data_IF_400753388500
#
_entry.id   IF_400753388500
#
_cell.length_a   1.000
_cell.length_b   1.000
_cell.length_c   1.000
_cell.angle_alpha   90.00
_cell.angle_beta   90.00
_cell.angle_gamma   90.00
#
_symmetry.space_group_name_H-M   'P 1'
#
loop_
_entity.id
_entity.type
_entity.pdbx_description
1 polymer ?
#
# COMPACT_ATOMS: atom_id res chain seq x y z
N UNK A 1 -21.34 -37.57 48.80
CA UNK A 1 -21.87 -36.45 47.44
C UNK A 1 -21.00 -35.29 47.07
N UNK A 2 -19.75 -35.75 46.49
CA UNK A 2 -19.32 -34.57 46.55
C UNK A 2 -19.02 -33.73 45.06
N UNK A 3 -19.50 -32.42 44.93
CA UNK A 3 -19.72 -32.09 43.55
C UNK A 3 -18.41 -30.79 43.22
N UNK A 4 -17.39 -31.38 42.76
CA UNK A 4 -16.72 -30.30 41.95
C UNK A 4 -17.15 -29.90 41.07
N UNK A 5 -17.21 -28.22 40.89
CA UNK A 5 -17.64 -27.55 40.03
C UNK A 5 -16.34 -27.49 39.20
N UNK A 6 -15.75 -28.10 37.96
CA UNK A 6 -14.97 -27.57 37.22
C UNK A 6 -15.42 -25.98 36.41
N UNK A 7 -14.86 -25.21 36.56
CA UNK A 7 -14.02 -24.15 36.48
C UNK A 7 -13.37 -23.92 34.58
N UNK A 8 -14.12 -24.21 34.30
CA UNK A 8 -13.54 -23.84 32.71
C UNK A 8 -13.10 -22.84 31.99
N UNK A 9 -12.15 -22.38 31.93
CA UNK A 9 -11.41 -21.31 31.78
C UNK A 9 -11.59 -20.95 30.30
N UNK A 10 -12.93 -19.70 29.92
CA UNK A 10 -13.15 -19.41 28.46
C UNK A 10 -11.52 -18.78 28.59
N UNK A 11 -11.01 -19.73 27.10
CA UNK A 11 -9.74 -18.87 26.37
C UNK A 11 -10.55 -17.59 25.82
N UNK A 12 -9.80 -16.84 26.51
CA UNK A 12 -10.37 -15.11 25.63
C UNK A 12 -9.48 -14.95 24.18
N UNK A 13 -10.50 -15.18 23.21
CA UNK A 13 -10.53 -14.76 22.02
C UNK A 13 -9.73 -13.44 22.30
N UNK A 14 -8.64 -13.22 21.59
CA UNK A 14 -7.99 -11.71 21.67
C UNK A 14 -8.80 -10.60 20.98
N UNK A 15 -8.95 -9.91 21.42
CA UNK A 15 -9.26 -8.36 20.21
C UNK A 15 -8.81 -8.67 18.95
N UNK A 16 -9.55 -8.43 18.19
CA UNK A 16 -7.93 -8.01 16.67
C UNK A 16 -7.39 -6.73 16.73
N UNK A 17 -8.11 -5.94 17.00
CA UNK A 17 -6.89 -4.85 17.99
C UNK A 17 -6.12 -4.60 19.25
N UNK A 18 -5.61 -6.22 18.84
CA UNK A 18 -4.80 -6.18 20.61
C UNK A 18 -3.53 -6.79 19.73
N UNK A 19 -2.28 -6.16 20.45
CA UNK A 19 -0.81 -6.52 19.74
C UNK A 19 -0.71 -8.21 19.85
N UNK A 20 -1.34 -8.74 20.74
CA UNK A 20 -1.43 -10.21 20.31
C UNK A 20 -2.21 -10.47 19.14
N UNK A 21 -3.22 -10.07 19.12
CA UNK A 21 -4.10 -10.09 17.72
C UNK A 21 -3.74 -10.29 16.37
N UNK A 22 -2.83 -8.51 16.26
CA UNK A 22 -2.15 -7.94 14.93
C UNK A 22 -1.36 -9.65 14.87
N UNK A 23 0.30 -10.17 16.02
CA UNK A 23 0.86 -11.17 15.59
C UNK A 23 -0.04 -12.26 15.08
N UNK A 24 -0.61 -12.77 15.56
CA UNK A 24 -1.54 -13.80 14.80
C UNK A 24 -1.93 -13.68 13.91
N UNK A 25 -2.57 -12.48 13.39
CA UNK A 25 -3.04 -12.41 11.99
C UNK A 25 -1.88 -11.97 10.84
N UNK A 26 -0.85 -11.63 11.63
CA UNK A 26 0.70 -11.79 10.46
C UNK A 26 0.69 -13.28 10.42
N UNK A 27 0.61 -13.87 11.38
CA UNK A 27 1.32 -15.41 10.76
C UNK A 27 0.19 -16.12 10.03
N UNK A 28 -1.24 -15.87 10.57
CA UNK A 28 -2.29 -16.33 9.92
C UNK A 28 -2.23 -15.67 7.92
N UNK A 29 -1.89 -14.58 7.88
CA UNK A 29 -1.88 -13.95 6.33
C UNK A 29 -0.44 -14.18 6.44
N UNK A 30 0.40 -15.15 6.47
CA UNK A 30 1.52 -15.40 5.83
C UNK A 30 1.37 -16.75 5.57
N UNK A 31 1.00 -17.84 6.34
CA UNK A 31 0.52 -18.91 5.85
C UNK A 31 -0.41 -19.50 4.85
N UNK A 32 -1.60 -18.73 4.61
CA UNK A 32 -2.89 -18.79 3.77
C UNK A 32 -2.24 -18.41 2.17
N UNK A 33 -1.44 -16.59 2.48
CA UNK A 33 -1.46 -16.05 1.62
C UNK A 33 0.90 -16.18 1.33
N UNK A 34 0.98 -17.03 0.96
CA UNK A 34 2.43 -17.36 0.53
C UNK A 34 2.83 -16.43 -1.08
N UNK A 35 4.01 -15.73 -1.01
CA UNK A 35 4.80 -15.09 -2.24
C UNK A 35 3.92 -16.29 -3.40
N UNK A 36 3.56 -15.57 -4.14
CA UNK A 36 3.04 -15.91 -5.85
C UNK A 36 3.78 -16.87 -6.58
N UNK A 37 4.09 -17.31 -7.70
CA UNK A 37 4.81 -18.12 -8.30
C UNK A 37 3.96 -18.11 -9.82
N UNK A 38 5.80 -17.26 -10.61
CA UNK A 38 5.79 -17.33 -11.87
C UNK A 38 5.53 -18.27 -12.74
N UNK A 39 5.86 -19.30 -12.03
CA UNK A 39 5.49 -20.54 -12.91
C UNK A 39 4.00 -21.13 -12.94
N UNK A 40 3.16 -20.55 -11.98
CA UNK A 40 1.77 -20.76 -11.86
C UNK A 40 0.85 -20.12 -12.75
N UNK A 41 1.29 -18.96 -13.32
CA UNK A 41 0.80 -18.28 -14.16
C UNK A 41 1.13 -18.39 -15.68
N UNK A 42 -0.50 -17.98 -16.22
CA UNK A 42 -0.68 -18.32 -17.09
C UNK A 42 -0.31 -16.61 -17.83
N UNK A 43 0.24 -16.41 -18.98
CA UNK A 43 0.92 -15.85 -19.35
C UNK A 43 0.27 -15.45 -20.95
N UNK A 44 -1.00 -16.29 -21.40
CA UNK A 44 -1.44 -16.15 -22.67
C UNK A 44 -1.93 -14.78 -22.85
N UNK A 45 -1.29 -13.75 -23.67
CA UNK A 45 -2.03 -12.35 -24.17
C UNK A 45 -2.81 -13.02 -25.49
N UNK A 46 -3.99 -12.69 -25.80
CA UNK A 46 -4.92 -12.57 -26.85
C UNK A 46 -4.46 -11.19 -28.29
N UNK A 47 -4.20 -10.22 -27.45
CA UNK A 47 -4.37 -9.13 -28.04
C UNK A 47 -3.28 -8.51 -27.77
N UNK A 48 -2.04 -9.10 -27.46
CA UNK A 48 -0.28 -7.89 -27.46
C UNK A 48 -0.73 -6.51 -27.58
N UNK A 49 -1.15 -6.18 -28.95
CA UNK A 49 -0.95 -4.82 -29.33
C UNK A 49 -2.25 -3.69 -28.55
N UNK A 50 -3.34 -4.34 -28.70
CA UNK A 50 -4.47 -3.56 -27.74
C UNK A 50 -3.50 -3.39 -26.29
N UNK A 51 -3.28 -4.17 -25.51
CA UNK A 51 -3.21 -4.39 -24.17
C UNK A 51 -1.86 -3.60 -23.63
N UNK A 52 -1.10 -3.66 -25.09
CA UNK A 52 0.13 -2.34 -24.59
C UNK A 52 -0.38 -1.26 -24.73
N UNK A 53 -1.12 -0.84 -25.70
CA UNK A 53 -1.56 0.51 -26.13
C UNK A 53 -2.57 0.76 -24.79
N UNK A 54 -3.61 -0.08 -24.79
CA UNK A 54 -4.71 0.30 -23.24
C UNK A 54 -3.77 0.08 -22.05
N UNK A 55 -3.32 -0.50 -22.16
CA UNK A 55 -2.36 -0.99 -20.37
C UNK A 55 -1.17 -1.02 -19.95
N UNK A 56 -0.09 -0.64 -21.14
CA UNK A 56 0.90 -0.83 -21.01
C UNK A 56 1.72 0.30 -19.92
N UNK A 57 0.92 1.37 -20.17
CA UNK A 57 1.54 2.67 -19.08
C UNK A 57 1.00 1.87 -17.35
N UNK A 58 0.02 1.49 -17.02
CA UNK A 58 -0.31 1.10 -16.12
C UNK A 58 0.42 0.05 -15.46
N UNK A 59 1.17 -1.38 -16.64
CA UNK A 59 1.65 -2.02 -16.40
C UNK A 59 3.49 -1.51 -16.04
N UNK A 60 3.69 -0.75 -16.35
CA UNK A 60 4.63 -0.21 -16.24
C UNK A 60 4.84 0.93 -14.89
N UNK A 61 3.86 1.32 -14.49
CA UNK A 61 3.74 1.99 -13.46
C UNK A 61 3.97 0.89 -12.19
N UNK A 62 2.87 0.40 -12.32
CA UNK A 62 3.08 -0.84 -11.05
C UNK A 62 4.09 -1.72 -10.64
N UNK A 63 4.81 -1.89 -11.98
CA UNK A 63 5.24 -2.92 -11.89
C UNK A 63 7.10 -2.28 -10.85
N UNK A 64 6.93 -1.39 -11.35
CA UNK A 64 8.12 -0.53 -10.84
C UNK A 64 7.65 -0.21 -9.18
N UNK A 65 6.39 0.29 -9.01
CA UNK A 65 6.34 0.08 -7.60
C UNK A 65 6.53 -0.73 -7.25
N UNK A 66 5.79 -1.95 -7.49
CA UNK A 66 6.41 -3.36 -6.40
C UNK A 66 7.72 -3.83 -6.78
N UNK A 67 8.61 -3.28 -8.28
CA UNK A 67 10.39 -4.02 -7.75
C UNK A 67 10.50 -2.82 -6.91
N UNK A 68 10.72 -1.74 -6.43
CA UNK A 68 10.85 -0.66 -5.45
C UNK A 68 10.69 -1.57 -4.03
N UNK A 69 9.84 -2.52 -3.94
CA UNK A 69 9.91 -3.43 -2.54
C UNK A 69 11.56 -3.36 -1.68
N UNK A 70 12.42 -3.25 -2.31
CA UNK A 70 13.67 -3.70 -1.70
C UNK A 70 14.37 -2.42 -1.43
N UNK A 71 14.24 -1.69 -1.71
CA UNK A 71 14.32 -0.27 -1.29
C UNK A 71 13.55 0.33 -0.26
N UNK A 72 12.03 0.02 0.06
CA UNK A 72 11.18 0.25 0.65
C UNK A 72 11.46 -0.02 1.85
N UNK A 73 12.15 -1.86 2.09
CA UNK A 73 12.67 -2.33 2.85
C UNK A 73 13.75 -1.82 3.75
N UNK A 74 15.05 -1.10 2.55
CA UNK A 74 16.07 -0.53 3.05
C UNK A 74 15.48 1.04 4.00
N UNK A 75 14.79 1.73 3.57
CA UNK A 75 13.94 2.68 4.31
C UNK A 75 13.02 2.57 5.56
N UNK A 76 12.93 1.35 5.45
CA UNK A 76 12.48 0.47 6.67
C UNK A 76 12.94 0.51 8.35
N UNK A 77 13.87 -0.39 7.78
CA UNK A 77 15.32 -0.39 8.84
C UNK A 77 15.61 0.37 8.78
N UNK A 78 15.91 1.60 8.39
CA UNK A 78 16.22 2.88 8.64
C UNK A 78 15.79 3.78 9.45
N UNK A 79 14.29 3.88 9.01
CA UNK A 79 13.08 4.81 9.66
C UNK A 79 13.04 4.35 10.89
N UNK A 80 12.86 3.05 11.51
CA UNK A 80 12.49 2.24 12.78
C UNK A 80 13.68 1.28 12.74
N UNK A 81 14.58 1.58 13.00
CA UNK A 81 15.77 0.77 13.76
C UNK A 81 15.59 -0.60 14.54
N UNK A 82 14.69 0.36 16.04
CA UNK A 82 13.53 0.07 16.60
C UNK A 82 12.63 -0.60 16.82
N UNK A 83 11.94 -1.39 15.17
CA UNK A 83 10.74 -1.69 15.11
C UNK A 83 10.05 -2.99 16.19
N UNK A 84 9.05 -3.40 15.69
CA UNK A 84 8.54 -4.41 17.18
C UNK A 84 8.64 -5.68 16.23
N UNK A 85 8.91 -6.54 16.72
CA UNK A 85 9.56 -7.87 16.23
C UNK A 85 7.82 -8.59 15.16
N UNK A 86 6.85 -8.07 15.29
CA UNK A 86 5.57 -8.08 15.04
C UNK A 86 5.92 -7.28 13.23
N UNK A 87 6.05 -6.02 13.32
CA UNK A 87 6.70 -5.14 12.65
C UNK A 87 7.64 -5.66 11.27
N UNK A 88 8.86 -6.27 11.84
CA UNK A 88 9.89 -6.82 11.29
C UNK A 88 9.45 -8.14 10.75
N UNK A 89 8.64 -9.07 11.22
CA UNK A 89 8.27 -10.14 10.98
C UNK A 89 7.11 -10.01 9.62
N UNK A 90 6.40 -8.73 10.05
CA UNK A 90 5.55 -8.44 8.21
C UNK A 90 6.29 -8.16 7.47
N UNK A 91 7.34 -6.84 7.70
CA UNK A 91 7.97 -6.37 6.38
C UNK A 91 9.34 -7.37 5.57
N UNK A 92 9.87 -8.07 6.86
CA UNK A 92 11.07 -8.74 5.96
C UNK A 92 10.62 -10.28 5.63
N UNK A 93 9.56 -10.64 5.96
CA UNK A 93 9.49 -11.97 5.84
C UNK A 93 7.69 -12.29 5.05
N UNK A 94 7.34 -11.69 5.23
CA UNK A 94 5.78 -11.17 4.82
C UNK A 94 5.34 -10.47 3.38
N UNK A 95 5.54 -9.27 3.84
CA UNK A 95 5.37 -8.61 2.43
C UNK A 95 6.48 -8.16 1.57
N UNK A 96 8.01 -8.38 2.01
CA UNK A 96 8.82 -8.10 0.77
C UNK A 96 8.88 -9.09 0.00
N UNK A 97 8.40 -10.39 0.32
CA UNK A 97 8.62 -11.74 -0.47
C UNK A 97 7.58 -11.52 -1.56
N UNK A 98 6.45 -11.39 -1.14
CA UNK A 98 5.08 -11.34 -2.30
C UNK A 98 4.94 -9.98 -2.55
N UNK A 99 5.63 -8.69 -2.35
CA UNK A 99 5.53 -7.21 -3.78
C UNK A 99 6.90 -7.84 -4.74
N UNK A 100 7.83 -8.21 -4.05
CA UNK A 100 9.07 -8.78 -5.41
C UNK A 100 8.23 -9.72 -6.07
N UNK A 101 7.27 -11.04 -5.95
CA UNK A 101 6.32 -11.91 -6.74
C UNK A 101 5.76 -10.79 -7.69
N UNK A 102 5.25 -9.89 -6.86
CA UNK A 102 3.62 -9.23 -7.78
C UNK A 102 4.68 -8.14 -8.84
N UNK A 103 6.08 -7.38 -8.43
CA UNK A 103 6.76 -6.96 -9.64
C UNK A 103 7.27 -7.99 -10.64
N UNK A 104 7.88 -9.03 -10.07
CA UNK A 104 8.31 -10.13 -11.33
C UNK A 104 7.42 -10.73 -12.30
N UNK A 105 5.81 -10.85 -11.54
CA UNK A 105 4.87 -11.66 -12.65
C UNK A 105 4.23 -10.62 -13.45
N UNK A 106 4.21 -9.02 -13.00
CA UNK A 106 3.80 -7.68 -13.95
C UNK A 106 5.25 -7.58 -14.83
N UNK A 107 6.11 -7.48 -14.39
CA UNK A 107 7.29 -7.67 -15.38
C UNK A 107 7.33 -8.92 -16.35
N UNK A 108 6.99 -9.66 -15.98
CA UNK A 108 7.12 -10.85 -17.17
C UNK A 108 5.38 -10.88 -18.13
N UNK A 109 4.50 -10.39 -18.01
CA UNK A 109 3.37 -9.98 -17.83
C UNK A 109 3.48 -8.99 -19.50
N UNK A 110 4.75 -7.87 -18.99
CA UNK A 110 4.80 -6.70 -20.05
C UNK A 110 5.62 -6.94 -21.04
N UNK A 111 6.63 -7.89 -20.79
CA UNK A 111 7.32 -8.61 -21.58
C UNK A 111 7.04 -9.89 -22.71
N UNK A 112 5.78 -10.24 -22.57
CA UNK A 112 5.11 -10.56 -23.46
C UNK A 112 3.77 -9.92 -24.54
N UNK A 113 4.12 -8.58 -24.27
CA UNK A 113 3.40 -7.73 -24.96
C UNK A 113 4.03 -6.50 -25.54
N UNK A 114 5.50 -7.04 -25.49
CA UNK A 114 6.56 -6.43 -26.01
C UNK A 114 7.26 -5.09 -25.32
N UNK A 115 7.33 -5.07 -23.70
CA UNK A 115 7.92 -3.98 -23.13
C UNK A 115 8.77 -3.97 -23.04
N UNK A 116 9.78 -3.47 -22.08
CA UNK A 116 10.94 -3.50 -21.65
C UNK A 116 10.64 -2.76 -20.21
N UNK A 117 10.94 -3.61 -19.48
CA UNK A 117 11.23 -3.07 -18.15
C UNK A 117 11.41 -2.20 -17.62
N UNK A 118 11.28 -0.99 -17.14
CA UNK A 118 11.43 0.46 -16.53
C UNK A 118 12.57 -0.16 -14.93
N UNK A 119 13.85 0.51 -15.31
CA UNK A 119 15.01 0.05 -14.09
C UNK A 119 14.36 0.23 -13.13
N UNK A 120 13.92 -0.26 -11.88
CA UNK A 120 13.47 0.18 -10.47
C UNK A 120 14.38 1.31 -9.72
N UNK A 121 14.38 2.25 -9.19
CA UNK A 121 15.11 2.77 -8.35
C UNK A 121 15.14 1.68 -6.95
N UNK A 122 16.31 1.09 -6.77
CA UNK A 122 16.82 0.14 -5.64
C UNK A 122 17.68 1.09 -4.81
N UNK A 123 18.24 1.88 -5.08
CA UNK A 123 19.36 3.48 -4.97
C UNK A 123 19.37 3.66 -3.45
N UNK A 124 19.21 3.38 -2.30
CA UNK A 124 19.99 4.05 -1.08
C UNK A 124 18.78 4.70 -0.07
N UNK A 125 18.63 4.90 0.83
CA UNK A 125 17.66 5.82 1.83
C UNK A 125 18.24 6.95 1.61
N UNK A 126 17.26 7.71 1.02
CA UNK A 126 17.17 9.43 1.26
C UNK A 126 17.62 9.65 2.84
N UNK A 127 18.43 11.04 2.58
CA UNK A 127 18.60 11.77 3.66
C UNK A 127 17.48 12.03 4.53
N UNK A 128 16.85 12.41 4.18
CA UNK A 128 15.13 12.65 4.85
C UNK A 128 14.91 11.36 5.78
N UNK A 129 14.69 10.28 5.08
CA UNK A 129 14.62 8.84 5.83
C UNK A 129 15.46 8.76 6.80
N UNK A 130 17.01 9.09 6.28
CA UNK A 130 17.99 8.71 7.75
C UNK A 130 18.15 9.65 8.77
N UNK A 131 17.76 11.17 8.64
CA UNK A 131 17.23 11.95 9.45
C UNK A 131 16.24 11.27 10.26
N UNK A 132 14.92 11.14 9.72
CA UNK A 132 13.57 10.52 10.66
C UNK A 132 14.60 9.42 11.82
N UNK A 133 14.64 8.64 10.86
CA UNK A 133 15.77 6.99 12.18
C UNK A 133 16.28 7.52 13.07
N UNK A 134 17.27 9.08 12.69
CA UNK A 134 17.88 9.20 13.88
C UNK A 134 16.92 9.80 15.08
N UNK A 135 16.03 10.37 14.71
CA UNK A 135 14.99 11.57 15.15
C UNK A 135 14.14 10.59 15.84
N UNK A 136 13.70 9.37 15.52
CA UNK A 136 13.34 7.76 16.22
C UNK A 136 13.79 7.64 17.51
N UNK A 137 15.38 7.98 17.98
CA UNK A 137 15.59 7.71 19.16
C UNK A 137 15.03 8.52 20.18
N UNK A 138 14.51 9.71 19.90
CA UNK A 138 14.07 10.78 20.93
C UNK A 138 12.82 10.21 21.45
N UNK A 139 12.47 10.67 22.77
CA UNK A 139 11.74 10.03 23.61
C UNK A 139 10.55 10.26 22.81
N UNK A 140 9.26 9.21 22.50
CA UNK A 140 8.03 9.67 21.80
C UNK A 140 8.12 9.51 20.38
N UNK A 141 8.96 9.97 19.61
CA UNK A 141 8.95 10.09 18.82
C UNK A 141 9.34 8.52 17.54
N UNK A 142 10.04 7.74 17.74
CA UNK A 142 9.86 6.66 17.39
C UNK A 142 7.70 6.29 16.65
N UNK A 143 7.23 6.29 18.21
CA UNK A 143 5.53 6.39 17.71
C UNK A 143 4.72 6.93 16.67
N UNK A 144 5.35 8.33 16.86
CA UNK A 144 4.66 9.20 16.16
C UNK A 144 5.49 8.92 14.45
N UNK A 145 6.36 8.11 14.30
CA UNK A 145 7.44 7.82 12.91
C UNK A 145 6.39 6.16 12.37
N UNK A 146 6.71 5.44 13.74
CA UNK A 146 5.60 4.04 13.20
C UNK A 146 4.02 4.77 12.88
N UNK A 147 3.23 5.24 13.29
CA UNK A 147 1.69 5.71 13.10
C UNK A 147 2.53 6.52 11.39
N UNK A 148 3.24 7.31 11.05
CA UNK A 148 3.28 7.61 9.96
C UNK A 148 3.94 6.74 8.92
N UNK A 149 4.22 6.01 9.23
CA UNK A 149 4.03 4.56 8.10
C UNK A 149 3.44 3.81 7.88
N UNK A 150 2.56 3.49 9.15
CA UNK A 150 1.53 2.67 8.79
C UNK A 150 0.20 3.70 8.20
N UNK A 151 0.20 4.64 8.30
CA UNK A 151 -0.75 5.67 7.61
C UNK A 151 -0.60 5.93 5.87
N UNK A 152 0.87 5.66 5.60
CA UNK A 152 1.63 6.00 4.17
C UNK A 152 1.49 4.38 3.70
N UNK A 153 1.63 3.19 4.63
CA UNK A 153 0.77 1.95 3.82
C UNK A 153 -0.41 2.15 3.52
N UNK A 154 -0.89 1.99 4.72
CA UNK A 154 -2.57 1.95 4.85
C UNK A 154 -2.91 2.55 3.62
N UNK A 155 -2.71 3.97 2.80
CA UNK A 155 -2.83 4.93 1.95
C UNK A 155 -2.35 4.00 0.40
N UNK A 156 -1.03 3.40 0.21
CA UNK A 156 -0.40 2.70 -0.93
C UNK A 156 -1.29 1.55 -1.07
N UNK A 157 -1.39 0.38 0.13
CA UNK A 157 -1.86 -0.97 -0.17
C UNK A 157 -3.70 -0.78 -0.94
N UNK A 158 -4.44 0.78 0.12
CA UNK A 158 -5.81 0.94 -0.42
C UNK A 158 -5.42 1.35 -1.81
N UNK A 159 -4.64 2.19 -2.12
CA UNK A 159 -4.59 2.20 -3.79
C UNK A 159 -4.17 1.11 -4.64
N UNK A 160 -3.22 0.51 -4.28
CA UNK A 160 -3.52 -1.27 -5.25
C UNK A 160 -3.98 -1.78 -5.36
N UNK A 161 -5.44 -2.17 -4.26
CA UNK A 161 -6.80 -2.65 -3.85
C UNK A 161 -7.69 -2.50 -5.00
N UNK A 162 -7.18 -0.88 -5.06
CA UNK A 162 -8.35 -0.57 -5.75
C UNK A 162 -7.79 -0.60 -7.52
N UNK A 163 -6.84 -0.21 -7.73
CA UNK A 163 -5.95 -0.49 -8.96
C UNK A 163 -6.25 -1.82 -9.55
N UNK A 164 -5.75 -2.64 -9.00
CA UNK A 164 -5.46 -3.96 -9.51
C UNK A 164 -7.41 -4.91 -9.44
N UNK A 165 -8.39 -4.29 -8.74
CA UNK A 165 -9.71 -4.49 -9.30
C UNK A 165 -9.96 -3.71 -10.37
N UNK A 166 -9.87 -2.55 -10.84
CA UNK A 166 -10.22 -1.87 -12.04
C UNK A 166 -9.35 -2.59 -12.76
N UNK A 167 -7.82 -2.93 -12.88
CA UNK A 167 -7.40 -3.37 -14.06
C UNK A 167 -7.81 -5.05 -14.81
N UNK A 168 -7.84 -5.58 -13.49
CA UNK A 168 -8.18 -7.12 -13.39
C UNK A 168 -9.26 -6.99 -14.48
N UNK A 169 -10.48 -6.18 -14.27
CA UNK A 169 -12.04 -5.89 -14.57
C UNK A 169 -11.71 -5.49 -16.29
N UNK A 170 -10.72 -4.51 -16.26
CA UNK A 170 -10.42 -4.23 -17.87
C UNK A 170 -10.22 -5.44 -18.39
N UNK A 171 -8.93 -5.87 -17.95
CA UNK A 171 -8.41 -6.95 -18.74
C UNK A 171 -9.46 -8.21 -18.89
N UNK A 172 -10.56 -8.52 -18.05
CA UNK A 172 -11.34 -9.77 -18.05
C UNK A 172 -12.17 -9.18 -19.35
N UNK A 173 -13.05 -7.72 -19.46
CA UNK A 173 -13.51 -7.19 -20.39
C UNK A 173 -12.78 -7.49 -21.88
N UNK A 174 -11.74 -7.00 -22.00
CA UNK A 174 -10.87 -6.94 -22.87
C UNK A 174 -10.73 -8.74 -23.69
N UNK A 175 -11.07 -9.70 -23.09
CA UNK A 175 -11.04 -11.18 -23.15
C UNK A 175 -9.25 -11.68 -22.59
N UNK A 176 -8.80 -10.90 -21.76
CA UNK A 176 -7.71 -11.42 -21.76
C UNK A 176 -7.85 -11.87 -20.65
N UNK A 177 -8.34 -12.88 -19.93
CA UNK A 177 -8.44 -14.04 -18.90
C UNK A 177 -7.23 -14.56 -18.52
N UNK A 178 -6.52 -15.04 -18.89
CA UNK A 178 -5.31 -15.68 -18.63
C UNK A 178 -4.57 -14.90 -17.31
N UNK A 179 -3.97 -13.48 -17.95
CA UNK A 179 -3.14 -12.31 -17.17
C UNK A 179 -4.37 -11.90 -15.95
N UNK A 180 -5.34 -12.06 -16.34
CA UNK A 180 -6.43 -10.89 -15.24
C UNK A 180 -6.76 -12.27 -13.77
N UNK A 181 -6.59 -13.84 -14.84
CA UNK A 181 -7.39 -14.25 -13.64
C UNK A 181 -5.91 -15.51 -12.90
N UNK A 182 -4.66 -14.80 -13.30
CA UNK A 182 -3.77 -16.16 -13.44
C UNK A 182 -2.52 -15.29 -12.69
N UNK A 183 -2.83 -13.94 -12.64
CA UNK A 183 -1.71 -12.79 -13.05
C UNK A 183 -2.40 -11.92 -11.75
N UNK A 184 -3.45 -10.97 -12.05
CA UNK A 184 -3.83 -9.97 -11.52
C UNK A 184 -4.80 -10.35 -10.28
N UNK A 185 -5.76 -11.06 -10.61
CA UNK A 185 -6.37 -11.18 -9.53
C UNK A 185 -5.96 -12.41 -8.57
N UNK A 186 -5.00 -12.93 -8.41
CA UNK A 186 -4.07 -13.38 -6.96
C UNK A 186 -3.07 -12.27 -6.31
N UNK A 187 -2.41 -11.60 -7.16
CA UNK A 187 -2.31 -10.16 -7.10
C UNK A 187 -3.17 -9.22 -5.73
N UNK A 188 -4.16 -8.92 -6.50
CA UNK A 188 -5.42 -8.30 -5.66
C UNK A 188 -5.78 -9.53 -4.17
N UNK A 189 -5.39 -10.56 -4.61
CA UNK A 189 -5.89 -11.19 -3.06
C UNK A 189 -5.04 -10.48 -2.05
N UNK A 190 -3.97 -10.59 -2.14
CA UNK A 190 -2.86 -10.66 -1.17
C UNK A 190 -3.09 -9.08 -0.27
N UNK A 191 -3.11 -8.15 -1.22
CA UNK A 191 -3.86 -6.78 -0.85
C UNK A 191 -4.10 -5.94 0.08
N UNK A 192 -5.48 -7.22 0.08
CA UNK A 192 -6.42 -6.26 1.95
C UNK A 192 -5.78 -6.71 3.08
N UNK A 193 -4.63 -7.90 2.72
CA UNK A 193 -4.26 -8.36 4.00
C UNK A 193 -3.04 -7.37 4.24
N UNK A 194 -2.12 -6.95 3.26
CA UNK A 194 -1.25 -5.66 3.45
C UNK A 194 -1.93 -4.55 4.41
N UNK A 195 -3.20 -4.03 3.47
CA UNK A 195 -3.89 -3.17 3.88
C UNK A 195 -4.43 -3.29 5.36
N UNK A 196 -5.02 -4.53 5.99
CA UNK A 196 -4.79 -5.01 7.03
C UNK A 196 -3.93 -4.80 7.92
N UNK A 197 -3.04 -5.34 7.89
CA UNK A 197 -2.12 -5.08 8.82
C UNK A 197 -2.00 -3.60 8.90
N UNK A 198 -1.84 -2.64 8.14
CA UNK A 198 -1.44 -1.58 8.56
C UNK A 198 -2.25 -0.93 9.48
N UNK A 199 -3.78 -1.22 8.88
CA UNK A 199 -4.69 -0.71 9.18
C UNK A 199 -4.60 -1.10 11.03
N UNK A 200 -4.52 -2.32 11.46
CA UNK A 200 -4.60 -2.85 12.88
C UNK A 200 -3.12 -2.29 13.49
N UNK A 201 -2.02 -2.12 12.85
CA UNK A 201 -1.08 -1.90 13.39
C UNK A 201 -1.17 -0.27 14.32
N UNK A 202 -1.70 0.35 12.84
CA UNK A 202 -2.21 1.82 13.39
C UNK A 202 -3.17 1.90 14.79
N UNK A 203 -4.13 1.41 14.83
CA UNK A 203 -5.51 0.81 15.71
C UNK A 203 -4.72 0.52 17.10
N UNK A 204 -3.85 -0.56 16.94
CA UNK A 204 -2.96 -0.88 18.27
C UNK A 204 -2.14 0.08 18.74
N UNK A 205 -1.37 0.61 17.61
CA UNK A 205 -0.70 1.96 18.41
C UNK A 205 -1.28 2.94 19.18
N UNK A 206 -2.19 3.50 18.20
CA UNK A 206 -3.26 4.82 18.86
C UNK A 206 -4.13 4.00 20.23
N UNK A 207 -4.70 3.14 20.24
CA UNK A 207 -5.65 2.49 21.33
C UNK A 207 -4.89 1.90 22.10
N UNK A 208 -3.87 0.78 22.16
CA UNK A 208 -3.53 0.04 22.96
C UNK A 208 -2.40 0.76 23.81
N UNK A 209 -1.13 0.70 22.51
CA UNK A 209 0.04 1.52 23.21
C UNK A 209 -0.12 3.29 23.34
N UNK A 210 -1.12 3.75 23.35
CA UNK A 210 -1.39 4.98 23.93
C UNK A 210 -0.58 6.05 23.51
N UNK A 211 -0.84 6.68 21.93
CA UNK A 211 -0.32 7.95 21.86
C UNK A 211 -0.83 9.14 22.48
N UNK A 212 -0.02 10.08 23.02
CA UNK A 212 -0.90 11.15 23.86
C UNK A 212 -1.00 12.51 22.59
N UNK A 213 -1.84 13.44 23.23
CA UNK A 213 -1.87 14.16 22.27
C UNK A 213 -1.21 15.18 21.46
N UNK A 214 0.00 15.12 21.95
CA UNK A 214 1.06 16.01 21.33
C UNK A 214 2.04 15.24 20.07
N UNK A 215 1.64 13.85 20.54
CA UNK A 215 2.08 13.06 19.19
C UNK A 215 0.95 12.68 18.15
N UNK A 216 -0.33 12.64 18.25
CA UNK A 216 -1.20 12.91 17.37
C UNK A 216 -1.65 14.19 16.43
N UNK A 217 -1.41 15.47 17.40
CA UNK A 217 -0.83 16.64 16.50
C UNK A 217 0.16 16.73 15.93
N UNK A 218 1.28 16.39 16.28
CA UNK A 218 2.11 16.43 15.33
C UNK A 218 2.38 15.64 14.09
N UNK A 219 1.81 14.31 14.17
CA UNK A 219 1.46 13.08 13.09
C UNK A 219 0.66 13.81 12.09
N UNK A 220 -0.56 14.40 12.36
CA UNK A 220 -1.59 15.64 11.75
C UNK A 220 -0.01 16.63 10.76
N UNK A 221 0.38 17.29 11.59
CA UNK A 221 0.92 18.61 10.87
C UNK A 221 1.81 17.54 9.78
N UNK A 222 2.77 16.67 10.36
CA UNK A 222 3.32 15.89 9.39
C UNK A 222 2.68 15.26 8.28
N UNK A 223 1.97 14.55 8.96
CA UNK A 223 1.04 13.72 7.14
C UNK A 223 0.63 14.62 6.70
N UNK A 224 0.28 15.86 6.61
CA UNK A 224 -0.32 16.90 5.62
C UNK A 224 0.65 17.61 4.86
N UNK A 225 1.73 17.65 5.50
CA UNK A 225 2.82 18.25 4.26
C UNK A 225 3.91 16.95 3.92
N UNK A 226 4.11 15.69 4.23
CA UNK A 226 4.44 14.59 3.90
C UNK A 226 3.69 13.42 2.86
N UNK A 227 2.65 13.72 2.55
CA UNK A 227 1.12 12.99 1.91
C UNK A 227 1.82 12.80 0.52
N UNK A 228 2.18 12.11 0.00
CA UNK A 228 2.08 11.92 -1.57
C UNK A 228 1.44 10.58 -1.65
N UNK A 229 0.86 10.65 -3.08
CA UNK A 229 0.21 9.07 -4.19
C UNK A 229 1.25 8.21 -3.99
N UNK A 230 0.75 6.97 -4.09
CA UNK A 230 1.69 5.56 -3.87
C UNK A 230 2.95 5.66 -5.21
N UNK A 231 3.63 5.29 -4.92
CA UNK A 231 5.02 5.42 -5.97
C UNK A 231 5.53 7.02 -6.90
N UNK A 232 5.36 8.08 -5.69
CA UNK A 232 5.43 9.31 -6.75
C UNK A 232 6.60 9.88 -5.16
N UNK A 233 7.80 10.17 -5.90
CA UNK A 233 8.88 10.70 -5.21
C UNK A 233 9.49 12.28 -6.57
N UNK A 234 8.61 12.59 -7.20
CA UNK A 234 9.14 13.06 -8.11
C UNK A 234 7.56 13.72 -8.71
N UNK A 235 8.13 14.92 -9.48
CA UNK A 235 6.87 15.51 -10.29
C UNK A 235 6.80 14.73 -11.84
N UNK A 236 7.75 13.85 -12.16
CA UNK A 236 7.39 13.03 -13.22
C UNK A 236 7.05 12.36 -12.79
N UNK A 237 6.89 11.13 -11.64
CA UNK A 237 6.54 10.32 -11.33
C UNK A 237 4.81 10.81 -10.71
N UNK A 238 4.66 11.72 -10.27
CA UNK A 238 3.56 12.28 -10.23
C UNK A 238 2.46 12.41 -11.41
N UNK A 239 2.94 12.67 -12.44
CA UNK A 239 2.27 12.79 -13.89
C UNK A 239 1.87 11.51 -14.45
N UNK A 240 2.99 10.56 -13.81
CA UNK A 240 3.19 9.17 -14.73
C UNK A 240 1.85 8.35 -13.35
N UNK A 241 1.63 8.61 -12.03
CA UNK A 241 0.58 8.37 -11.69
C UNK A 241 -1.05 8.69 -11.96
N UNK A 242 -0.88 10.21 -12.26
CA UNK A 242 -2.04 10.87 -13.22
C UNK A 242 -2.57 10.10 -14.40
N UNK A 243 -1.77 9.43 -15.08
CA UNK A 243 -1.88 8.83 -16.56
C UNK A 243 -2.57 7.63 -15.71
N UNK A 244 -1.85 6.49 -14.58
CA UNK A 244 -2.44 5.33 -14.10
C UNK A 244 -4.04 6.14 -13.79
N UNK A 245 -4.03 6.79 -12.97
CA UNK A 245 -5.26 7.25 -12.41
C UNK A 245 -6.31 7.18 -13.21
N UNK A 246 -6.43 8.18 -14.50
CA UNK A 246 -7.02 8.35 -15.62
C UNK A 246 -7.15 7.17 -16.53
N UNK A 247 -6.52 6.47 -16.94
CA UNK A 247 -6.41 5.05 -17.15
C UNK A 247 -7.29 3.78 -16.48
N UNK A 248 -7.38 4.19 -15.09
CA UNK A 248 -8.04 3.32 -14.67
C UNK A 248 -9.50 4.31 -13.84
N UNK A 249 -9.61 5.28 -14.36
CA UNK A 249 -11.21 5.78 -13.89
C UNK A 249 -11.73 6.31 -12.79
N UNK A 250 -9.98 6.67 -11.89
CA UNK A 250 -10.13 7.50 -10.48
C UNK A 250 -10.60 8.66 -10.61
N UNK A 251 -10.11 9.41 -12.12
CA UNK A 251 -10.85 11.12 -11.83
C UNK A 251 -12.13 11.11 -11.75
N UNK A 252 -12.61 10.22 -12.63
CA UNK A 252 -14.29 9.94 -12.64
C UNK A 252 -15.50 9.59 -11.59
N UNK A 253 -14.51 9.35 -10.45
CA UNK A 253 -14.75 8.84 -8.85
C UNK A 253 -14.22 9.01 -7.89
N UNK A 254 -13.17 10.28 -8.22
CA UNK A 254 -12.05 10.65 -7.14
C UNK A 254 -12.65 10.60 -6.12
N UNK A 255 -13.72 11.29 -5.69
CA UNK A 255 -14.02 11.30 -4.29
C UNK A 255 -14.28 10.12 -3.30
N UNK A 256 -14.99 9.23 -4.44
CA UNK A 256 -15.37 7.86 -3.61
C UNK A 256 -13.46 7.03 -3.77
N UNK A 257 -12.63 7.31 -4.60
CA UNK A 257 -11.55 6.65 -4.25
C UNK A 257 -10.64 7.23 -3.18
N UNK A 258 -10.53 8.69 -3.09
CA UNK A 258 -10.09 9.28 -2.05
C UNK A 258 -10.60 9.06 -0.80
N UNK A 259 -11.91 9.12 -0.77
CA UNK A 259 -12.23 8.47 0.83
C UNK A 259 -11.84 7.41 1.44
N UNK A 260 -11.72 6.41 0.76
CA UNK A 260 -11.29 4.79 0.60
C UNK A 260 -9.76 4.96 1.25
N UNK A 261 -8.79 5.63 0.40
CA UNK A 261 -7.62 5.80 0.21
C UNK A 261 -7.24 6.29 1.51
N UNK A 262 -8.30 7.15 1.80
CA UNK A 262 -8.02 8.27 3.58
C UNK A 262 -8.85 7.22 4.64
N UNK A 263 -8.88 6.37 4.79
CA UNK A 263 -10.35 5.32 5.18
C UNK A 263 -9.18 5.55 6.88
N UNK A 264 -8.51 4.73 6.76
CA UNK A 264 -7.64 4.53 8.29
C UNK A 264 -6.90 6.32 8.81
N UNK A 265 -6.62 6.70 8.16
CA UNK A 265 -6.45 8.40 8.67
C UNK A 265 -7.34 9.46 9.33
N UNK A 266 -8.57 9.05 8.24
CA UNK A 266 -9.64 10.02 9.07
C UNK A 266 -10.60 9.46 9.92
N UNK A 267 -10.28 8.00 10.21
CA UNK A 267 -10.78 7.48 11.42
C UNK A 267 -10.10 7.57 12.49
N UNK A 268 -8.69 7.58 12.20
CA UNK A 268 -7.52 8.01 13.53
C UNK A 268 -7.60 9.47 14.11
N UNK A 269 -7.03 9.67 13.09
CA UNK A 269 -6.71 11.37 12.82
C UNK A 269 -7.90 12.76 13.26
N UNK A 270 -8.80 12.46 12.44
CA UNK A 270 -9.99 13.27 11.71
C UNK A 270 -10.92 12.76 12.48
N UNK A 271 -11.86 11.52 13.31
CA UNK A 271 -13.27 11.31 13.66
C UNK A 271 -13.59 12.27 14.19
N UNK A 272 -13.00 12.88 15.18
CA UNK A 272 -13.58 14.02 16.20
C UNK A 272 -14.14 15.44 15.38
N UNK A 273 -13.81 15.45 13.94
CA UNK A 273 -13.41 16.72 13.04
C UNK A 273 -15.12 16.47 12.60
N UNK A 274 -16.28 16.33 12.54
CA UNK A 274 -17.73 15.57 12.22
C UNK A 274 -17.36 16.65 10.81
N UNK A 275 -17.77 16.04 9.98
CA UNK A 275 -18.13 16.30 8.45
C UNK A 275 -17.17 16.22 7.48
N UNK A 276 -15.89 16.01 7.81
CA UNK A 276 -14.77 15.61 6.74
C UNK A 276 -15.00 14.46 5.80
N UNK A 277 -15.52 14.25 4.99
CA UNK A 277 -15.58 12.90 3.50
C UNK A 277 -14.52 12.72 3.62
N UNK A 278 -13.13 13.45 3.29
CA UNK A 278 -12.29 13.08 2.64
C UNK A 278 -11.05 14.44 3.44
N UNK A 279 -9.79 13.96 3.75
CA UNK A 279 -8.76 15.33 4.25
C UNK A 279 -8.12 15.71 2.95
N UNK A 280 -8.27 17.32 2.81
CA UNK A 280 -8.28 17.92 1.88
C UNK A 280 -7.14 17.68 1.28
N UNK A 281 -6.03 17.39 1.67
CA UNK A 281 -4.39 17.36 1.35
C UNK A 281 -4.42 15.91 0.31
N UNK A 282 -5.32 14.88 0.37
CA UNK A 282 -5.54 13.70 -0.21
C UNK A 282 -5.70 14.32 -1.56
N UNK A 283 -7.32 15.22 -1.51
CA UNK A 283 -7.85 15.19 -2.65
C UNK A 283 -7.04 16.23 -3.93
N UNK A 284 -6.43 17.34 -3.20
CA UNK A 284 -5.64 18.38 -4.13
C UNK A 284 -4.55 17.23 -4.68
N UNK A 285 -3.61 16.55 -3.98
CA UNK A 285 -2.85 15.20 -4.36
C UNK A 285 -3.29 14.84 -5.75
N UNK A 286 -4.33 14.25 -5.23
CA UNK A 286 -5.19 13.34 -6.86
C UNK A 286 -5.67 13.78 -7.65
N UNK A 287 -5.92 15.71 -7.96
CA UNK A 287 -6.00 16.29 -7.97
C UNK A 287 -4.84 16.97 -8.93
N UNK A 288 -3.81 17.33 -8.08
CA UNK A 288 -2.13 17.88 -9.07
C UNK A 288 -1.87 16.72 -10.03
N UNK A 289 -2.07 15.37 -9.74
CA UNK A 289 -1.68 13.98 -10.40
C UNK A 289 -2.30 14.19 -11.54
N UNK A 290 -3.62 14.28 -11.69
CA UNK A 290 -4.63 14.12 -12.81
C UNK A 290 -4.45 15.69 -13.83
N UNK A 291 -3.76 16.64 -12.99
CA UNK A 291 -4.12 17.99 -13.81
C UNK A 291 -2.53 17.27 -14.64
N UNK A 292 -1.96 17.31 -14.03
CA UNK A 292 -0.13 17.02 -14.38
C UNK A 292 -0.76 16.11 -16.10
N UNK A 293 -1.03 14.82 -15.47
CA UNK A 293 -1.50 13.85 -16.46
C UNK A 293 -2.37 14.94 -17.99
N UNK A 294 -2.90 15.67 -17.51
CA UNK A 294 -3.64 16.65 -18.60
C UNK A 294 -2.67 17.34 -19.45
N UNK A 295 -2.02 17.83 -18.35
CA UNK A 295 -0.87 18.79 -19.18
C UNK A 295 0.03 17.76 -20.43
N UNK A 296 0.67 17.06 -19.87
CA UNK A 296 1.07 15.75 -20.64
C UNK A 296 0.58 15.35 -21.83
N UNK A 297 -0.80 15.21 -21.59
CA UNK A 297 -1.28 14.68 -23.05
C UNK A 297 -1.69 15.63 -24.13
N UNK A 298 -1.49 16.83 -23.37
CA UNK A 298 -1.82 17.97 -24.36
C UNK A 298 -0.57 18.37 -25.16
N UNK A 299 0.66 17.63 -24.78
CA UNK A 299 2.27 18.14 -25.64
C UNK A 299 2.69 18.97 -24.75
N UNK A 300 2.32 19.94 -23.53
CA UNK A 300 3.14 20.93 -22.65
C UNK A 300 4.00 20.40 -21.79
N UNK A 301 5.22 20.85 -21.96
CA UNK A 301 6.41 20.53 -20.91
C UNK A 301 5.32 20.74 -19.34
N UNK A 302 6.27 19.83 -18.65
CA UNK A 302 6.09 19.46 -17.42
C UNK A 302 7.48 19.29 -16.75
#
# INVERSE_FOLDING_TARGET
MSRMGSVAGRIAVPMRGSRAGLHRFVQSFAAEHPPLSLAAADLTINDPESVRRQYGGIFRYLTRVELEVERNVLELRALMPDATETDRFFYEDVWSPQELQHGILLDAVQRRFGMTPAPPDVAGVSARIRLAGVLSHLPGMLAVIRLLYYLTGAATERSAVIAYSRLAEGLRTTGERAISETVIAPIKRQEPGHFAFYRLSAEVLVHEEGLNDWQLHLVRILRKRSFDLVGVNNPRQRADFGDVARALDFDRDLIAVARQVSLVERELLWAQHHGLKVPRYFLTAFQEAIALSTVRSAGLEI
#
